data_IF_602038666606
#
_entry.id   IF_602038666606
#
_cell.length_a   1.000
_cell.length_b   1.000
_cell.length_c   1.000
_cell.angle_alpha   90.00
_cell.angle_beta   90.00
_cell.angle_gamma   90.00
#
_symmetry.space_group_name_H-M   'P 1'
#
loop_
_entity.id
_entity.type
_entity.pdbx_description
1 polymer ?
#
# COMPACT_ATOMS: atom_id res chain seq x y z
N UNK A 1 -5.83 8.13 14.78
CA UNK A 1 -6.07 7.77 13.22
C UNK A 1 -6.66 8.63 12.02
N UNK A 2 -6.99 9.95 12.54
CA UNK A 2 -7.73 10.35 11.23
C UNK A 2 -6.14 10.89 10.35
N UNK A 3 -5.48 11.63 10.85
CA UNK A 3 -4.21 11.80 10.40
C UNK A 3 -3.57 10.42 9.36
N UNK A 4 -3.61 9.60 10.14
CA UNK A 4 -2.93 7.72 9.45
C UNK A 4 -3.90 7.80 8.40
N UNK A 5 -5.30 7.61 8.54
CA UNK A 5 -6.26 7.82 7.19
C UNK A 5 -6.11 8.85 6.14
N UNK A 6 -5.81 9.99 6.27
CA UNK A 6 -5.66 10.76 5.78
C UNK A 6 -4.12 10.67 5.14
N UNK A 7 -2.75 10.23 5.51
CA UNK A 7 -2.24 9.91 5.05
C UNK A 7 -2.03 8.90 3.96
N UNK A 8 -2.17 7.67 4.58
CA UNK A 8 -3.03 6.32 3.60
C UNK A 8 -3.16 7.14 2.04
N UNK A 9 -4.82 7.53 2.20
CA UNK A 9 -5.64 7.95 1.22
C UNK A 9 -4.66 9.30 -0.07
N UNK A 10 -3.74 9.97 0.69
CA UNK A 10 -2.70 10.56 -0.24
C UNK A 10 -1.70 9.74 -0.84
N UNK A 11 -1.53 8.85 0.33
CA UNK A 11 -0.40 7.84 -0.49
C UNK A 11 -0.74 7.00 -1.50
N UNK A 12 -1.94 6.38 -1.41
CA UNK A 12 -2.00 5.38 -2.09
C UNK A 12 -3.03 6.46 -3.54
N UNK A 13 -3.10 7.39 -3.13
CA UNK A 13 -3.28 8.22 -4.48
C UNK A 13 -2.31 8.46 -5.46
N UNK A 14 -1.14 8.87 -4.81
CA UNK A 14 0.13 9.30 -5.50
C UNK A 14 0.25 7.69 -5.75
N UNK A 15 0.34 6.59 -5.24
CA UNK A 15 0.87 5.23 -5.92
C UNK A 15 0.27 5.29 -6.66
N UNK A 16 -1.38 5.16 -7.06
CA UNK A 16 -2.25 5.42 -8.22
C UNK A 16 -1.87 6.04 -9.33
N UNK A 17 -1.39 7.31 -9.29
CA UNK A 17 -0.95 8.42 -10.10
C UNK A 17 0.20 7.44 -11.06
N UNK A 18 1.43 7.13 -10.01
CA UNK A 18 2.53 6.71 -10.65
C UNK A 18 2.23 5.35 -11.48
N UNK A 19 1.16 4.04 -10.99
CA UNK A 19 1.21 3.38 -11.37
C UNK A 19 0.42 3.38 -13.00
N UNK A 20 -0.68 4.36 -13.06
CA UNK A 20 -1.36 4.57 -14.48
C UNK A 20 0.16 5.46 -15.15
N UNK A 21 0.67 6.07 -14.71
CA UNK A 21 2.17 7.11 -15.78
C UNK A 21 2.70 5.83 -16.11
N UNK A 22 3.36 4.81 -15.39
CA UNK A 22 4.16 4.23 -15.61
C UNK A 22 3.62 2.32 -16.80
N UNK A 23 2.01 2.61 -16.51
CA UNK A 23 1.65 1.57 -17.78
C UNK A 23 1.29 2.31 -19.05
N UNK A 24 1.13 3.75 -19.15
CA UNK A 24 1.17 3.93 -20.28
C UNK A 24 3.01 4.04 -20.77
N UNK A 25 3.71 4.13 -20.16
CA UNK A 25 5.56 3.99 -20.47
C UNK A 25 5.75 2.33 -21.02
N UNK A 26 5.19 1.85 -20.00
CA UNK A 26 5.89 0.22 -19.88
C UNK A 26 5.30 -0.48 -21.49
N UNK A 27 3.41 -0.28 -21.76
CA UNK A 27 2.65 -0.79 -23.02
C UNK A 27 3.92 -0.24 -23.83
N UNK A 28 4.59 1.12 -23.78
CA UNK A 28 4.82 1.24 -24.96
C UNK A 28 6.21 0.97 -25.55
N UNK A 29 6.92 0.62 -23.94
CA UNK A 29 8.78 -0.01 -24.24
C UNK A 29 8.44 -1.53 -24.26
N UNK A 30 7.43 -2.28 -23.84
CA UNK A 30 6.78 -4.07 -24.13
C UNK A 30 6.89 -4.05 -25.69
N UNK A 31 5.96 -3.07 -25.90
CA UNK A 31 5.57 -2.83 -28.28
C UNK A 31 6.71 -3.12 -28.43
N UNK A 32 7.87 -1.91 -28.24
CA UNK A 32 9.14 -1.58 -28.43
C UNK A 32 9.90 -2.77 -28.95
N UNK A 33 10.39 -4.02 -27.45
CA UNK A 33 10.85 -5.03 -26.93
C UNK A 33 9.92 -6.46 -27.81
N UNK A 34 8.75 -6.35 -27.74
CA UNK A 34 8.20 -7.44 -28.51
C UNK A 34 8.50 -7.55 -30.07
N UNK A 35 8.70 -6.14 -31.03
CA UNK A 35 9.12 -6.02 -32.35
C UNK A 35 10.82 -6.63 -32.40
N UNK A 36 11.80 -6.47 -31.78
CA UNK A 36 13.01 -6.82 -31.66
C UNK A 36 12.69 -8.45 -31.14
N UNK A 37 12.12 -8.92 -30.09
CA UNK A 37 11.77 -10.12 -30.23
C UNK A 37 11.48 -11.23 -31.44
N UNK A 38 10.43 -10.37 -32.02
CA UNK A 38 9.58 -11.02 -33.05
C UNK A 38 10.73 -10.89 -34.55
N UNK A 39 11.69 -10.15 -34.27
CA UNK A 39 12.32 -10.16 -35.58
C UNK A 39 12.84 -11.12 -36.05
N UNK A 40 13.05 -11.40 -37.39
CA UNK A 40 14.20 -11.93 -37.73
C UNK A 40 15.75 -11.23 -37.87
N UNK A 41 15.96 -10.83 -37.84
CA UNK A 41 17.13 -9.41 -38.03
C UNK A 41 18.03 -9.24 -36.87
N UNK A 42 17.02 -9.22 -35.73
CA UNK A 42 17.84 -9.37 -34.41
C UNK A 42 18.95 -10.26 -33.78
N UNK A 43 19.93 -9.82 -33.47
CA UNK A 43 20.99 -11.00 -32.70
C UNK A 43 20.22 -11.88 -31.88
N UNK A 44 20.66 -12.81 -31.75
CA UNK A 44 20.63 -13.79 -30.38
C UNK A 44 20.49 -12.38 -29.06
N UNK A 45 22.34 -11.67 -28.60
CA UNK A 45 21.81 -10.91 -27.58
C UNK A 45 20.76 -10.03 -27.35
N UNK A 46 20.63 -9.19 -28.72
CA UNK A 46 19.23 -7.94 -29.06
C UNK A 46 17.92 -8.52 -28.27
N UNK A 47 17.47 -10.23 -28.90
CA UNK A 47 16.75 -10.55 -28.02
C UNK A 47 16.89 -10.81 -26.49
N UNK A 48 17.84 -11.48 -26.27
CA UNK A 48 18.09 -11.28 -25.08
C UNK A 48 18.18 -10.18 -23.91
N UNK A 49 18.40 -8.89 -24.42
CA UNK A 49 18.33 -7.60 -23.50
C UNK A 49 17.00 -7.17 -23.62
N UNK A 50 16.49 -7.48 -24.72
CA UNK A 50 14.88 -6.90 -24.90
C UNK A 50 13.97 -8.01 -24.16
N UNK A 51 14.14 -9.15 -24.12
CA UNK A 51 13.58 -9.94 -22.83
C UNK A 51 13.79 -9.61 -21.72
N UNK A 52 14.94 -9.63 -21.38
CA UNK A 52 15.29 -8.80 -19.81
C UNK A 52 14.36 -7.64 -19.77
N UNK A 53 14.74 -6.33 -20.19
CA UNK A 53 14.14 -5.07 -20.16
C UNK A 53 12.66 -5.28 -20.58
N UNK A 54 11.67 -5.96 -20.64
CA UNK A 54 10.44 -6.16 -20.62
C UNK A 54 9.90 -6.58 -19.72
N UNK A 55 10.98 -7.93 -18.92
CA UNK A 55 10.48 -8.94 -17.84
C UNK A 55 11.03 -7.35 -16.79
N UNK A 56 11.88 -6.62 -16.42
CA UNK A 56 11.80 -5.27 -15.72
C UNK A 56 10.82 -4.37 -15.75
N UNK A 57 10.26 -4.17 -16.73
CA UNK A 57 8.93 -3.22 -16.93
C UNK A 57 7.80 -4.11 -16.25
N UNK A 58 7.71 -5.12 -16.67
CA UNK A 58 6.26 -6.01 -15.98
C UNK A 58 6.51 -5.68 -14.44
N UNK A 59 7.53 -6.04 -14.02
CA UNK A 59 7.90 -6.25 -12.93
C UNK A 59 7.95 -5.06 -11.83
N UNK A 60 8.07 -3.91 -12.49
CA UNK A 60 8.17 -2.52 -12.15
C UNK A 60 6.74 -2.47 -11.59
N UNK A 61 5.77 -2.63 -12.50
CA UNK A 61 4.06 -2.54 -12.80
C UNK A 61 4.07 -3.43 -11.71
N UNK A 62 4.09 -4.36 -11.28
CA UNK A 62 3.78 -5.79 -10.99
C UNK A 62 3.77 -5.15 -8.93
N UNK A 63 5.41 -4.32 -8.97
CA UNK A 63 5.47 -4.10 -7.83
C UNK A 63 4.61 -2.74 -7.28
N UNK A 64 3.96 -1.54 -8.22
CA UNK A 64 3.34 -0.71 -7.80
C UNK A 64 1.96 -1.09 -7.24
N UNK A 65 1.88 -1.67 -8.24
CA UNK A 65 0.22 -2.99 -7.92
C UNK A 65 0.15 -3.55 -6.96
N UNK A 66 0.76 -4.40 -6.37
CA UNK A 66 1.29 -4.27 -4.95
C UNK A 66 1.44 -3.81 -4.07
N UNK A 67 1.91 -2.83 -4.56
CA UNK A 67 2.30 -1.93 -3.20
C UNK A 67 0.73 -1.10 -2.66
N UNK A 68 0.19 -0.73 -4.43
CA UNK A 68 -0.86 -0.07 -3.90
C UNK A 68 -2.24 -0.72 -3.28
N UNK A 69 -2.31 -2.45 -3.77
CA UNK A 69 -3.24 -2.99 -2.96
C UNK A 69 -2.77 -3.25 -1.66
N UNK A 70 -1.51 -3.30 -1.00
CA UNK A 70 -1.26 -2.85 0.51
C UNK A 70 -1.63 -1.60 0.99
N UNK A 71 -1.90 -0.63 0.43
CA UNK A 71 -2.51 0.64 1.06
C UNK A 71 -3.98 0.58 1.41
N UNK A 72 -4.29 0.19 0.40
CA UNK A 72 -5.87 0.05 0.55
C UNK A 72 -6.46 -1.47 1.65
N UNK A 73 -5.49 -2.30 1.42
CA UNK A 73 -6.17 -3.46 2.53
C UNK A 73 -5.59 -2.36 4.18
N UNK A 74 -4.34 -1.84 4.22
CA UNK A 74 -3.81 -0.99 5.59
C UNK A 74 -5.46 0.59 5.77
N UNK A 75 -5.77 0.97 4.50
CA UNK A 75 -6.78 1.94 4.76
C UNK A 75 -8.37 1.56 4.63
N UNK A 76 -8.30 0.47 4.23
CA UNK A 76 -9.91 -0.25 5.21
C UNK A 76 -9.34 -0.77 6.38
N UNK A 77 -8.81 -1.49 6.89
CA UNK A 77 -8.39 -1.90 8.49
C UNK A 77 -8.50 -0.92 9.36
N UNK A 78 -7.36 0.20 9.21
CA UNK A 78 -7.56 1.72 9.94
C UNK A 78 -9.02 2.59 9.88
N UNK A 79 -9.59 2.22 9.05
CA UNK A 79 -11.05 2.52 8.82
C UNK A 79 -12.13 1.92 9.80
N UNK A 80 -12.18 0.26 9.78
CA UNK A 80 -12.84 -0.47 10.91
C UNK A 80 -12.30 -0.48 12.18
N UNK A 81 -10.93 -0.10 12.34
CA UNK A 81 -10.12 0.14 13.67
C UNK A 81 -11.06 1.23 14.38
N UNK A 82 -10.74 2.72 13.74
CA UNK A 82 -11.56 4.28 13.76
C UNK A 82 -13.42 3.46 14.25
N UNK A 83 -13.56 3.22 13.17
CA UNK A 83 -15.57 2.46 13.81
C UNK A 83 -15.25 2.01 14.92
N UNK A 84 -15.01 0.80 15.12
CA UNK A 84 -14.58 0.22 16.55
C UNK A 84 -15.09 0.98 17.74
N UNK A 85 -13.45 1.84 17.21
CA UNK A 85 -13.46 2.75 18.47
C UNK A 85 -14.74 4.21 19.04
N UNK A 86 -15.10 4.11 18.07
CA UNK A 86 -16.57 5.26 18.09
C UNK A 86 -17.89 4.38 18.34
N UNK A 87 -17.76 3.23 17.85
CA UNK A 87 -18.71 2.18 18.50
C UNK A 87 -18.69 1.98 20.02
N UNK A 88 -17.73 1.21 20.39
CA UNK A 88 -17.46 1.27 21.40
C UNK A 88 -17.43 2.78 22.82
N UNK A 89 -17.33 3.50 22.18
CA UNK A 89 -17.30 5.10 22.80
C UNK A 89 -18.47 5.14 22.99
N UNK A 90 -19.61 4.93 21.69
CA UNK A 90 -21.19 5.60 21.79
C UNK A 90 -21.60 4.20 22.71
N UNK A 91 -21.13 2.68 22.63
CA UNK A 91 -22.03 1.91 24.05
C UNK A 91 -21.73 2.33 25.33
N UNK A 92 -19.97 2.58 25.51
CA UNK A 92 -19.76 3.33 26.97
C UNK A 92 -20.25 4.77 27.29
N UNK A 93 -21.02 5.62 26.74
CA UNK A 93 -22.12 6.78 27.04
C UNK A 93 -23.45 6.38 27.40
N UNK A 94 -23.98 5.53 26.50
CA UNK A 94 -25.49 4.61 26.93
C UNK A 94 -25.18 4.44 28.09
N UNK A 95 -24.75 3.41 28.55
CA UNK A 95 -24.43 2.51 29.65
C UNK A 95 -24.26 3.74 30.78
N UNK A 96 -23.30 4.48 30.73
CA UNK A 96 -23.22 6.05 32.04
C UNK A 96 -24.84 6.51 31.92
N UNK A 97 -25.16 6.45 30.67
CA UNK A 97 -26.63 7.53 30.62
C UNK A 97 -27.59 6.42 31.29
N UNK A 98 -27.54 5.32 31.14
CA UNK A 98 -28.16 4.34 32.19
C UNK A 98 -28.14 4.48 33.55
N UNK A 99 -27.22 4.55 34.19
CA UNK A 99 -26.90 4.44 35.39
C UNK A 99 -26.47 2.62 35.47
N UNK A 100 -25.94 2.26 34.65
CA UNK A 100 -25.36 0.84 34.79
C UNK A 100 -23.99 1.51 35.20
N UNK A 101 -23.59 1.02 36.63
CA UNK A 101 -22.31 1.39 37.30
C UNK A 101 -21.25 0.65 36.19
N UNK A 102 -20.31 1.56 35.12
CA UNK A 102 -19.48 0.95 34.72
C UNK A 102 -18.22 0.13 35.52
N UNK A 103 -18.13 -1.14 35.40
CA UNK A 103 -17.33 -2.10 36.04
C UNK A 103 -17.19 -3.10 35.07
N UNK A 104 -17.24 -2.75 33.73
CA UNK A 104 -17.55 -4.03 32.61
C UNK A 104 -15.77 -4.43 32.21
N UNK A 105 -15.22 -4.84 33.20
CA UNK A 105 -13.56 -5.28 32.58
C UNK A 105 -13.63 -5.67 31.01
N UNK A 106 -14.85 -6.26 30.85
CA UNK A 106 -14.94 -6.50 29.47
C UNK A 106 -14.60 -5.39 28.33
N UNK A 107 -15.40 -3.98 28.91
CA UNK A 107 -15.63 -3.07 28.08
C UNK A 107 -14.23 -2.19 28.23
N UNK A 108 -13.63 -2.45 28.67
CA UNK A 108 -11.89 -2.11 29.17
C UNK A 108 -11.08 -2.56 28.51
N UNK A 109 -11.04 -4.17 28.64
CA UNK A 109 -10.30 -4.84 27.40
C UNK A 109 -10.58 -4.93 25.97
N UNK A 110 -11.65 -4.64 25.68
CA UNK A 110 -11.73 -4.19 24.19
C UNK A 110 -11.17 -2.79 23.88
N UNK A 111 -11.29 -1.94 24.78
CA UNK A 111 -10.28 -0.38 24.34
C UNK A 111 -9.43 -0.43 24.28
N UNK A 112 -8.77 -1.47 25.25
CA UNK A 112 -6.87 -1.94 25.54
C UNK A 112 -7.09 -2.69 23.81
N UNK A 113 -7.80 -3.51 23.46
CA UNK A 113 -7.40 -3.80 22.03
C UNK A 113 -7.67 -3.44 21.02
N UNK A 114 -8.51 -2.04 20.95
CA UNK A 114 -8.66 -1.02 20.21
C UNK A 114 -7.25 -0.55 19.98
N UNK A 115 -6.82 -0.02 21.31
CA UNK A 115 -5.35 0.82 21.35
C UNK A 115 -3.77 0.05 20.97
N UNK A 116 -4.30 -1.37 21.10
CA UNK A 116 -2.98 -2.13 20.22
C UNK A 116 -3.36 -2.43 18.69
N UNK A 117 -4.71 -2.35 18.16
CA UNK A 117 -4.58 -2.19 16.91
C UNK A 117 -4.24 -1.28 16.24
N UNK A 118 -4.54 -0.06 16.82
CA UNK A 118 -4.26 1.80 16.40
C UNK A 118 -2.71 1.55 16.34
N UNK A 119 -1.84 1.04 17.60
CA UNK A 119 -0.71 0.96 17.15
C UNK A 119 -0.26 0.46 16.40
N UNK A 120 -0.57 -1.28 15.82
CA UNK A 120 0.13 -1.74 14.98
C UNK A 120 -0.05 -1.57 13.37
N UNK A 121 -1.86 -0.31 13.41
CA UNK A 121 -2.02 -0.02 11.99
C UNK A 121 -0.91 1.53 11.98
N UNK A 122 -0.65 2.22 13.05
CA UNK A 122 0.26 3.28 13.11
C UNK A 122 2.05 2.92 12.85
N UNK A 123 2.47 1.44 13.43
CA UNK A 123 3.83 1.04 13.34
C UNK A 123 4.12 0.86 11.81
N UNK A 124 2.89 -0.44 11.05
CA UNK A 124 2.64 -0.38 9.93
C UNK A 124 3.20 0.39 8.80
N UNK A 125 1.93 1.78 8.88
CA UNK A 125 2.07 3.21 8.34
C UNK A 125 3.54 3.29 8.18
N UNK A 126 4.44 3.74 8.95
CA UNK A 126 5.51 3.95 9.95
C UNK A 126 6.47 3.35 8.71
N UNK A 127 6.48 1.68 8.67
CA UNK A 127 7.55 0.65 7.75
C UNK A 127 7.32 1.02 6.52
N UNK A 128 6.13 1.55 5.85
CA UNK A 128 5.72 1.85 4.58
C UNK A 128 6.50 2.95 4.07
N UNK A 129 6.61 4.36 4.95
CA UNK A 129 7.06 5.12 4.66
C UNK A 129 8.64 4.85 4.76
N UNK A 130 9.85 4.39 5.51
CA UNK A 130 10.59 4.02 5.09
C UNK A 130 11.05 3.35 4.35
N UNK A 131 10.57 2.34 3.73
CA UNK A 131 10.36 1.58 2.26
C UNK A 131 10.50 2.76 0.77
N UNK A 132 9.95 4.08 1.50
CA UNK A 132 9.92 5.26 0.35
C UNK A 132 10.85 5.91 0.33
N UNK A 133 11.65 6.14 1.53
CA UNK A 133 12.85 6.71 1.93
C UNK A 133 14.09 6.81 1.70
N UNK A 134 14.33 5.68 0.88
CA UNK A 134 15.39 5.01 0.09
C UNK A 134 15.17 4.84 -1.08
N UNK A 135 15.23 5.55 -2.01
CA UNK A 135 15.41 5.83 -3.48
C UNK A 135 16.47 5.82 -4.15
N UNK A 136 17.84 5.49 -2.95
CA UNK A 136 19.42 5.25 -3.41
C UNK A 136 19.80 4.19 -3.36
N UNK A 137 19.21 3.29 -3.27
CA UNK A 137 19.14 1.94 -3.41
C UNK A 137 18.51 0.64 -4.51
N UNK A 138 17.88 1.56 -5.29
CA UNK A 138 17.13 1.01 -6.30
C UNK A 138 18.25 0.95 -7.49
N UNK A 139 19.63 -0.15 -7.54
CA UNK A 139 19.93 -0.86 -8.75
C UNK A 139 19.96 0.28 -9.70
N UNK A 140 21.08 1.00 -9.79
CA UNK A 140 21.60 1.80 -11.02
C UNK A 140 21.90 0.90 -12.02
N UNK A 141 20.91 0.37 -12.43
CA UNK A 141 21.11 -0.36 -14.18
C UNK A 141 21.96 0.47 -14.78
N UNK A 142 23.58 -0.05 -15.13
CA UNK A 142 24.57 0.12 -14.88
C UNK A 142 24.12 0.33 -17.00
N UNK A 143 24.31 1.74 -17.17
CA UNK A 143 24.60 2.30 -18.66
C UNK A 143 25.22 1.67 -19.58
#
# INVERSE_FOLDING_TARGET
MDEVLEILDKTAKRIQKTLEENKEVASKQTAAYEKILQSKEASEEQKVQALIGKTLELDRLERLSSQLSLLYALQIFAFKVKVLEITVGNINEQLVKSGILQKSTELDDIKKNIDELKILVEAQYKSMKEIREEPGSNLTYIH
#
